data_IF_315388538361
#
_entry.id   IF_315388538361
#
_cell.length_a   1.000
_cell.length_b   1.000
_cell.length_c   1.000
_cell.angle_alpha   90.00
_cell.angle_beta   90.00
_cell.angle_gamma   90.00
#
_symmetry.space_group_name_H-M   'P 1'
#
loop_
_entity.id
_entity.type
_entity.pdbx_description
1 polymer ?
#
# COMPACT_ATOMS: atom_id res chain seq x y z
N UNK A 1 -115.39 35.59 89.27
CA UNK A 1 -116.37 36.22 88.12
C UNK A 1 -115.94 35.56 86.88
N UNK A 2 -116.94 35.90 86.13
CA UNK A 2 -117.16 35.33 84.51
C UNK A 2 -116.00 36.34 83.69
N UNK A 3 -116.22 35.92 82.09
CA UNK A 3 -115.83 36.38 80.83
C UNK A 3 -114.76 37.25 80.28
N UNK A 4 -114.34 36.99 79.71
CA UNK A 4 -114.40 36.29 78.14
C UNK A 4 -113.68 37.27 77.02
N UNK A 5 -113.29 36.37 75.83
CA UNK A 5 -113.45 36.51 74.36
C UNK A 5 -112.28 37.46 73.90
N UNK A 6 -111.62 36.46 72.93
CA UNK A 6 -111.13 36.97 70.85
C UNK A 6 -110.43 38.04 71.21
N UNK A 7 -109.35 38.14 69.76
CA UNK A 7 -109.46 37.57 68.90
C UNK A 7 -108.25 37.58 68.30
N UNK A 8 -108.02 36.69 67.38
CA UNK A 8 -106.83 35.65 66.50
C UNK A 8 -106.02 36.99 65.48
N UNK A 9 -105.55 36.25 64.09
CA UNK A 9 -104.57 35.36 64.45
C UNK A 9 -102.99 35.03 63.86
N UNK A 10 -102.42 33.82 63.50
CA UNK A 10 -101.20 33.53 62.91
C UNK A 10 -100.25 34.71 61.90
N UNK A 11 -99.01 34.43 62.06
CA UNK A 11 -98.13 33.89 60.96
C UNK A 11 -96.95 33.22 61.54
N UNK A 12 -96.36 32.58 60.81
CA UNK A 12 -95.62 31.88 61.03
C UNK A 12 -93.94 32.23 60.31
N UNK A 13 -92.63 31.78 61.61
CA UNK A 13 -91.33 31.47 60.57
C UNK A 13 -90.65 30.81 61.61
N UNK A 14 -90.07 29.83 61.76
CA UNK A 14 -89.59 29.10 62.53
C UNK A 14 -88.00 29.39 62.05
N UNK A 15 -87.42 29.54 62.77
CA UNK A 15 -85.62 30.34 62.85
C UNK A 15 -84.84 29.11 63.56
N UNK A 16 -84.59 28.21 62.86
CA UNK A 16 -83.14 27.14 63.16
C UNK A 16 -82.33 28.26 64.56
N UNK A 17 -82.29 27.78 65.39
CA UNK A 17 -81.20 28.01 66.71
C UNK A 17 -79.48 27.17 65.89
N UNK A 18 -78.91 28.07 64.89
CA UNK A 18 -77.37 27.71 65.07
C UNK A 18 -76.58 28.35 66.32
N UNK A 19 -76.23 27.38 66.31
CA UNK A 19 -75.22 27.30 67.86
C UNK A 19 -74.23 28.80 67.57
N UNK A 20 -74.02 28.96 68.90
CA UNK A 20 -72.60 30.20 69.06
C UNK A 20 -71.25 29.17 68.94
N UNK A 21 -70.42 29.89 68.09
CA UNK A 21 -69.33 29.41 67.57
C UNK A 21 -68.30 30.22 68.51
N UNK A 22 -67.58 29.44 69.45
CA UNK A 22 -66.65 30.15 69.92
C UNK A 22 -65.79 30.50 69.38
N UNK A 23 -65.74 32.15 70.11
CA UNK A 23 -64.18 33.04 69.83
C UNK A 23 -62.91 32.53 69.67
N UNK A 24 -62.61 32.55 68.06
CA UNK A 24 -60.95 31.30 68.02
C UNK A 24 -59.92 32.73 68.13
N UNK A 25 -59.53 33.45 69.32
CA UNK A 25 -58.58 34.87 69.60
C UNK A 25 -57.60 34.86 68.02
N UNK A 26 -57.59 35.98 67.65
CA UNK A 26 -56.61 36.35 66.53
C UNK A 26 -55.35 36.28 66.98
N UNK A 27 -55.07 35.38 67.85
CA UNK A 27 -53.54 35.37 68.07
C UNK A 27 -53.03 33.64 67.33
N UNK A 28 -54.36 33.20 67.17
CA UNK A 28 -54.00 31.14 66.68
C UNK A 28 -53.52 31.88 65.02
N UNK A 29 -53.91 32.79 64.29
CA UNK A 29 -53.78 33.31 63.49
C UNK A 29 -52.15 33.71 62.76
N UNK A 30 -52.01 34.41 63.61
CA UNK A 30 -51.03 35.29 63.68
C UNK A 30 -49.61 33.77 63.62
N UNK A 31 -49.44 33.05 64.92
CA UNK A 31 -48.73 32.03 64.86
C UNK A 31 -48.63 31.13 63.45
N UNK A 32 -50.25 30.39 62.78
CA UNK A 32 -49.91 29.98 61.88
C UNK A 32 -49.30 31.15 60.50
N UNK A 33 -49.64 32.06 60.17
CA UNK A 33 -48.81 32.93 59.31
C UNK A 33 -47.07 32.75 59.23
N UNK A 34 -47.07 32.73 60.83
CA UNK A 34 -45.74 32.64 61.12
C UNK A 34 -44.67 31.75 61.03
N UNK A 35 -45.88 30.43 60.86
CA UNK A 35 -45.03 28.81 60.42
C UNK A 35 -45.27 29.26 59.03
N UNK A 36 -46.04 29.30 58.40
CA UNK A 36 -46.27 28.92 56.96
C UNK A 36 -45.04 29.95 56.31
N UNK A 37 -44.99 31.08 56.53
CA UNK A 37 -43.84 32.43 56.64
C UNK A 37 -42.18 32.00 56.37
N UNK A 38 -42.09 31.19 58.06
CA UNK A 38 -40.89 30.53 57.88
C UNK A 38 -40.64 29.18 57.03
N UNK A 39 -42.03 28.48 57.00
CA UNK A 39 -41.72 27.41 55.83
C UNK A 39 -41.46 27.62 54.41
N UNK A 40 -42.34 28.61 53.51
CA UNK A 40 -42.21 29.38 52.82
C UNK A 40 -41.26 29.52 52.31
N UNK A 41 -40.23 30.16 53.25
CA UNK A 41 -39.04 31.01 53.18
C UNK A 41 -37.97 29.81 53.29
N UNK A 42 -38.04 28.72 54.18
CA UNK A 42 -36.94 27.48 53.85
C UNK A 42 -37.25 26.83 53.13
N UNK A 43 -38.26 26.41 52.44
CA UNK A 43 -38.64 26.27 50.50
C UNK A 43 -37.75 26.71 49.69
N UNK A 44 -37.73 28.22 49.89
CA UNK A 44 -37.29 29.24 48.83
C UNK A 44 -35.54 28.56 49.11
N UNK A 45 -35.37 28.41 50.37
CA UNK A 45 -33.36 28.27 50.46
C UNK A 45 -33.11 27.28 49.89
N UNK A 46 -33.92 25.97 50.10
CA UNK A 46 -33.83 24.49 49.62
C UNK A 46 -33.81 24.57 48.22
N UNK A 47 -35.09 25.15 47.47
CA UNK A 47 -35.00 25.34 46.23
C UNK A 47 -33.49 26.04 45.17
N UNK A 48 -32.85 27.25 46.03
CA UNK A 48 -32.30 27.88 45.74
C UNK A 48 -30.70 27.37 45.78
N UNK A 49 -30.87 26.58 46.96
CA UNK A 49 -29.49 25.76 47.39
C UNK A 49 -29.49 24.34 46.29
N UNK A 50 -30.85 23.67 45.98
CA UNK A 50 -30.60 22.65 44.59
C UNK A 50 -30.69 23.47 43.12
N UNK A 51 -30.76 24.84 43.14
CA UNK A 51 -30.56 25.64 41.90
C UNK A 51 -29.25 26.02 41.61
N UNK A 52 -28.29 26.25 42.96
CA UNK A 52 -26.91 26.61 42.83
C UNK A 52 -25.89 25.07 42.59
N UNK A 53 -26.82 23.88 43.52
CA UNK A 53 -25.95 22.45 43.14
C UNK A 53 -26.13 22.05 42.17
N UNK A 54 -26.94 21.84 41.37
CA UNK A 54 -28.07 21.67 40.04
C UNK A 54 -27.88 22.43 38.65
N UNK A 55 -28.28 23.34 38.94
CA UNK A 55 -28.28 24.77 38.04
C UNK A 55 -27.31 25.17 37.15
N UNK A 56 -25.92 24.60 37.54
CA UNK A 56 -24.76 25.60 37.30
C UNK A 56 -24.98 25.13 35.80
N UNK A 57 -24.74 25.93 34.82
CA UNK A 57 -25.14 26.01 33.75
C UNK A 57 -23.98 25.52 32.86
N UNK A 58 -22.71 24.98 33.26
CA UNK A 58 -21.69 24.77 32.79
C UNK A 58 -21.84 22.93 32.83
N UNK A 59 -21.30 23.35 31.08
CA UNK A 59 -21.34 22.07 29.72
C UNK A 59 -21.91 20.88 30.56
N UNK A 60 -23.18 20.46 30.88
CA UNK A 60 -23.24 19.09 31.39
C UNK A 60 -22.40 18.26 30.94
N UNK A 61 -22.20 17.26 31.36
CA UNK A 61 -21.00 16.14 31.30
C UNK A 61 -21.84 15.36 29.57
N UNK A 62 -23.31 15.33 29.58
CA UNK A 62 -23.87 14.90 28.64
C UNK A 62 -23.84 15.61 26.98
N UNK A 63 -23.80 16.90 27.14
CA UNK A 63 -23.51 17.90 26.22
C UNK A 63 -22.14 17.92 25.66
N UNK A 64 -21.21 17.51 26.50
CA UNK A 64 -19.98 17.20 25.89
C UNK A 64 -19.41 15.88 25.15
N UNK A 65 -20.32 14.79 26.17
CA UNK A 65 -20.31 13.90 25.29
C UNK A 65 -21.27 13.85 23.70
N UNK A 66 -21.92 14.11 23.77
CA UNK A 66 -22.41 14.44 22.46
C UNK A 66 -21.55 15.35 21.12
N UNK A 67 -20.78 16.23 21.82
CA UNK A 67 -20.07 16.99 20.94
C UNK A 67 -19.05 15.93 20.77
N UNK A 68 -18.34 15.09 21.33
CA UNK A 68 -17.17 14.24 21.22
C UNK A 68 -17.72 13.33 19.94
N UNK A 69 -19.14 12.53 20.15
CA UNK A 69 -19.59 11.87 20.18
C UNK A 69 -19.76 12.40 18.03
N UNK A 70 -20.34 13.85 18.12
CA UNK A 70 -20.65 14.03 16.56
C UNK A 70 -19.03 14.55 16.08
N UNK A 71 -18.31 14.71 16.82
CA UNK A 71 -16.76 14.79 16.36
C UNK A 71 -16.32 13.74 15.97
N UNK A 72 -16.24 12.40 16.30
CA UNK A 72 -16.10 11.46 16.39
C UNK A 72 -16.80 10.59 14.83
N UNK A 73 -17.89 11.02 15.02
CA UNK A 73 -18.80 10.46 13.67
C UNK A 73 -18.47 11.18 12.26
N UNK A 74 -18.27 12.67 12.25
CA UNK A 74 -17.85 13.56 11.15
C UNK A 74 -16.63 12.94 10.87
N UNK A 75 -15.72 12.45 11.52
CA UNK A 75 -14.48 12.50 11.46
C UNK A 75 -14.22 10.68 10.77
N UNK A 76 -15.24 9.60 11.30
CA UNK A 76 -15.40 8.66 10.93
C UNK A 76 -15.71 8.76 9.26
N UNK A 77 -16.80 9.77 9.54
CA UNK A 77 -17.78 9.52 7.99
C UNK A 77 -16.73 10.23 7.07
N UNK A 78 -15.80 10.99 7.33
CA UNK A 78 -14.87 11.37 6.55
C UNK A 78 -13.90 10.15 5.75
N UNK A 79 -13.24 9.55 7.03
CA UNK A 79 -12.42 8.56 6.54
C UNK A 79 -13.13 7.77 5.68
N UNK A 80 -14.41 6.99 6.02
CA UNK A 80 -14.90 6.20 5.34
C UNK A 80 -15.07 6.21 4.11
N UNK A 81 -15.32 7.85 3.73
CA UNK A 81 -15.63 8.27 2.08
C UNK A 81 -13.84 8.07 1.61
N UNK A 82 -12.81 8.81 2.21
CA UNK A 82 -11.49 8.85 1.47
C UNK A 82 -11.29 6.83 0.96
N UNK A 83 -11.65 6.42 2.30
CA UNK A 83 -11.63 4.72 1.98
C UNK A 83 -11.73 4.28 1.12
N UNK A 84 -13.42 4.54 0.60
CA UNK A 84 -14.46 4.46 -0.46
C UNK A 84 -13.48 5.17 -2.22
N UNK A 85 -12.46 6.04 -1.79
CA UNK A 85 -12.17 6.41 -3.25
C UNK A 85 -11.32 5.53 -3.42
N UNK A 86 -10.57 5.09 -2.67
CA UNK A 86 -9.22 4.17 -2.39
C UNK A 86 -9.45 2.86 -2.84
N UNK A 87 -10.58 2.25 -2.31
CA UNK A 87 -10.99 1.02 -2.65
C UNK A 87 -10.89 1.23 -4.22
N UNK A 88 -12.19 2.09 -4.93
CA UNK A 88 -12.39 2.28 -6.42
C UNK A 88 -10.72 3.12 -6.98
N UNK A 89 -10.30 3.68 -7.13
CA UNK A 89 -8.55 3.93 -7.40
C UNK A 89 -7.83 2.46 -7.06
N UNK A 90 -8.14 1.65 -6.02
CA UNK A 90 -7.10 0.35 -6.16
C UNK A 90 -7.93 -0.94 -7.11
N UNK A 91 -9.02 -0.76 -6.95
CA UNK A 91 -9.61 -1.40 -8.46
C UNK A 91 -9.35 -1.16 -9.58
N UNK A 92 -9.70 0.02 -9.81
CA UNK A 92 -9.45 0.34 -11.10
C UNK A 92 -8.19 -0.08 -11.67
N UNK A 93 -7.22 0.53 -10.84
CA UNK A 93 -5.29 -0.07 -10.83
C UNK A 93 -5.25 -1.29 -11.11
N UNK A 94 -6.32 -2.16 -10.54
CA UNK A 94 -5.86 -3.91 -10.23
C UNK A 94 -6.59 -4.23 -12.06
N UNK A 95 -7.54 -3.58 -11.86
CA UNK A 95 -8.26 -4.38 -13.30
C UNK A 95 -7.05 -3.85 -14.77
N UNK A 96 -6.25 -2.71 -15.00
CA UNK A 96 -5.64 -2.63 -15.73
C UNK A 96 -3.96 -3.36 -15.11
N UNK A 97 -4.22 -3.41 -14.48
CA UNK A 97 -2.48 -4.42 -14.02
C UNK A 97 -2.66 -5.78 -14.35
N UNK A 98 -4.33 -6.25 -14.37
CA UNK A 98 -5.00 -7.49 -14.66
C UNK A 98 -4.57 -7.97 -16.02
N UNK A 99 -5.37 -6.99 -16.87
CA UNK A 99 -5.50 -6.42 -18.29
C UNK A 99 -3.45 -6.78 -18.78
N UNK A 100 -2.85 -6.06 -18.44
CA UNK A 100 -1.32 -5.36 -18.67
C UNK A 100 -0.53 -7.14 -18.56
N UNK A 101 -0.92 -8.24 -17.82
CA UNK A 101 -0.57 -9.18 -17.45
C UNK A 101 -0.96 -10.05 -18.28
N UNK A 102 -2.35 -10.10 -18.74
CA UNK A 102 -3.18 -11.43 -19.12
C UNK A 102 -2.50 -10.76 -20.64
N UNK A 103 -1.60 -9.74 -21.52
CA UNK A 103 -1.50 -8.84 -22.58
C UNK A 103 -0.03 -9.64 -22.79
N UNK A 104 0.66 -10.02 -21.52
CA UNK A 104 2.12 -9.77 -21.08
C UNK A 104 2.72 -11.42 -21.07
N UNK A 105 1.14 -12.13 -20.94
CA UNK A 105 0.97 -13.90 -20.99
C UNK A 105 1.15 -14.03 -22.41
N UNK A 106 0.16 -13.57 -22.94
CA UNK A 106 0.06 -14.00 -24.83
C UNK A 106 0.99 -13.40 -25.38
N UNK A 107 1.93 -12.03 -24.89
CA UNK A 107 3.31 -12.08 -25.84
C UNK A 107 4.39 -12.93 -25.64
N UNK A 108 4.23 -13.62 -24.01
CA UNK A 108 5.46 -14.68 -23.90
C UNK A 108 4.81 -15.50 -24.43
N UNK A 109 4.04 -16.60 -24.31
CA UNK A 109 3.29 -17.93 -24.96
C UNK A 109 3.94 -17.54 -27.04
N UNK A 110 3.12 -16.58 -27.13
CA UNK A 110 3.72 -16.24 -28.77
C UNK A 110 5.16 -16.40 -29.08
N UNK A 111 6.58 -15.63 -27.89
CA UNK A 111 7.46 -16.11 -28.32
C UNK A 111 8.22 -17.21 -27.84
N UNK A 112 7.56 -17.96 -27.14
CA UNK A 112 7.80 -19.49 -26.61
C UNK A 112 7.82 -20.57 -27.90
N UNK A 113 6.46 -20.19 -28.39
CA UNK A 113 6.38 -20.80 -30.07
C UNK A 113 7.30 -20.32 -31.37
N UNK A 114 7.39 -19.43 -31.23
CA UNK A 114 8.54 -18.63 -32.26
C UNK A 114 9.95 -19.56 -31.45
N UNK A 115 10.39 -19.52 -30.68
CA UNK A 115 11.72 -20.27 -30.28
C UNK A 115 11.51 -21.83 -30.37
N UNK A 116 10.38 -22.54 -30.26
CA UNK A 116 10.37 -23.32 -30.25
C UNK A 116 10.59 -24.31 -32.03
N UNK A 117 9.85 -23.28 -32.69
CA UNK A 117 10.04 -23.30 -34.35
C UNK A 117 11.29 -23.21 -34.76
N UNK A 118 11.81 -22.00 -34.65
CA UNK A 118 13.59 -21.65 -34.47
C UNK A 118 14.12 -22.98 -33.69
N UNK A 119 14.31 -23.47 -32.59
CA UNK A 119 14.73 -24.99 -32.41
C UNK A 119 14.65 -25.98 -33.25
N UNK A 120 13.64 -26.06 -33.59
CA UNK A 120 13.22 -27.15 -34.42
C UNK A 120 13.99 -26.86 -36.22
N UNK A 121 13.81 -25.81 -36.61
CA UNK A 121 14.55 -25.49 -37.94
C UNK A 121 16.04 -25.81 -38.26
N UNK A 122 16.66 -25.08 -36.73
CA UNK A 122 18.17 -25.34 -36.28
C UNK A 122 19.05 -26.91 -36.50
N UNK A 123 17.71 -27.74 -35.70
CA UNK A 123 17.79 -29.38 -35.68
C UNK A 123 18.14 -29.55 -37.01
N UNK A 124 17.07 -29.16 -37.73
CA UNK A 124 16.95 -29.70 -39.22
C UNK A 124 17.71 -29.50 -39.91
N UNK A 125 18.81 -27.92 -40.01
CA UNK A 125 19.77 -27.16 -40.84
C UNK A 125 20.49 -28.67 -40.48
N UNK A 126 21.11 -28.49 -38.27
CA UNK A 126 22.31 -29.34 -38.25
C UNK A 126 21.91 -30.82 -38.56
N UNK A 127 21.11 -30.98 -39.16
CA UNK A 127 20.39 -32.70 -39.72
C UNK A 127 21.25 -32.88 -41.36
N UNK A 128 20.93 -31.64 -41.52
CA UNK A 128 21.38 -31.40 -43.27
C UNK A 128 22.76 -31.18 -43.73
N UNK A 129 23.54 -30.33 -42.71
CA UNK A 129 24.72 -30.08 -42.85
C UNK A 129 25.22 -31.88 -42.41
N UNK A 130 25.06 -32.42 -41.54
CA UNK A 130 25.71 -33.77 -41.33
C UNK A 130 25.53 -34.92 -42.02
N UNK A 131 24.11 -34.85 -43.03
CA UNK A 131 24.32 -35.69 -43.88
C UNK A 131 24.75 -35.17 -45.23
N UNK A 132 24.47 -34.14 -45.47
CA UNK A 132 25.82 -33.40 -46.39
C UNK A 132 27.41 -33.42 -46.39
N UNK A 133 28.34 -33.46 -45.16
CA UNK A 133 29.00 -34.36 -44.64
C UNK A 133 29.11 -36.12 -44.99
N UNK A 134 28.35 -36.56 -44.62
CA UNK A 134 28.22 -37.83 -44.96
C UNK A 134 28.33 -38.34 -46.62
N UNK A 135 28.14 -37.54 -47.14
CA UNK A 135 27.97 -37.76 -48.82
C UNK A 135 29.16 -37.72 -49.63
N UNK A 136 29.93 -37.23 -48.89
CA UNK A 136 31.39 -36.75 -49.40
C UNK A 136 31.59 -38.16 -50.29
N UNK A 137 32.32 -38.33 -51.24
CA UNK A 137 32.47 -38.97 -52.32
C UNK A 137 33.86 -39.46 -51.61
N UNK A 138 34.66 -40.93 -51.87
CA UNK A 138 35.49 -41.15 -51.31
C UNK A 138 36.68 -40.57 -51.76
N UNK A 139 38.02 -40.41 -51.43
CA UNK A 139 38.96 -39.59 -52.22
C UNK A 139 39.50 -40.69 -53.70
N UNK A 140 39.28 -40.50 -54.89
CA UNK A 140 39.58 -41.60 -55.66
C UNK A 140 40.94 -42.11 -55.65
N UNK A 141 41.24 -43.67 -56.44
CA UNK A 141 42.13 -44.39 -56.19
C UNK A 141 43.51 -43.93 -56.89
N UNK A 142 44.71 -43.95 -56.67
CA UNK A 142 45.91 -43.93 -57.11
C UNK A 142 46.19 -44.65 -58.03
N UNK A 143 46.89 -44.20 -59.56
CA UNK A 143 47.17 -44.88 -60.73
C UNK A 143 47.73 -44.50 -60.91
N UNK A 144 48.97 -45.09 -61.42
CA UNK A 144 50.53 -45.26 -61.79
C UNK A 144 51.42 -44.07 -62.31
N UNK A 145 52.63 -44.46 -62.02
CA UNK A 145 53.64 -42.93 -62.46
C UNK A 145 53.62 -42.43 -63.40
N UNK A 146 53.36 -40.83 -63.37
CA UNK A 146 54.06 -40.03 -64.53
C UNK A 146 55.35 -39.17 -64.10
N UNK A 147 55.97 -38.98 -64.70
CA UNK A 147 57.60 -38.61 -65.18
C UNK A 147 57.31 -37.53 -64.23
N UNK A 148 58.02 -36.82 -63.47
CA UNK A 148 58.74 -35.55 -62.72
C UNK A 148 58.92 -34.87 -63.95
N UNK A 149 58.19 -33.53 -64.03
CA UNK A 149 58.62 -32.10 -64.77
C UNK A 149 59.57 -32.03 -63.42
N UNK A 150 60.44 -31.68 -63.71
CA UNK A 150 61.78 -30.47 -62.74
C UNK A 150 61.00 -29.41 -62.31
N UNK A 151 60.58 -29.43 -61.81
CA UNK A 151 59.56 -28.21 -60.97
C UNK A 151 60.65 -27.24 -60.45
N UNK A 152 61.47 -26.10 -61.41
CA UNK A 152 62.30 -24.86 -60.65
C UNK A 152 61.49 -24.03 -59.78
N UNK A 153 61.08 -24.88 -58.41
CA UNK A 153 60.62 -23.71 -57.85
C UNK A 153 60.75 -22.79 -57.63
N UNK A 154 60.36 -21.27 -58.11
CA UNK A 154 61.54 -20.40 -58.12
C UNK A 154 61.09 -20.12 -56.50
N UNK A 155 61.81 -19.51 -56.02
CA UNK A 155 62.23 -18.64 -54.60
C UNK A 155 60.72 -17.93 -54.39
N UNK A 156 59.93 -17.27 -54.78
CA UNK A 156 59.21 -16.48 -54.45
C UNK A 156 57.77 -17.68 -54.32
N UNK A 157 57.40 -19.03 -55.16
CA UNK A 157 56.81 -19.91 -54.41
C UNK A 157 57.04 -20.15 -52.67
N UNK A 158 57.86 -20.52 -52.76
CA UNK A 158 58.83 -20.95 -51.19
C UNK A 158 58.14 -20.07 -50.17
N UNK A 159 58.35 -18.52 -50.65
CA UNK A 159 58.51 -17.54 -50.35
C UNK A 159 56.94 -17.51 -49.57
N UNK A 160 56.09 -17.36 -49.89
CA UNK A 160 54.74 -17.39 -50.16
C UNK A 160 54.24 -18.34 -49.56
N UNK A 161 54.25 -19.70 -48.83
CA UNK A 161 54.02 -20.46 -48.70
C UNK A 161 54.20 -20.40 -47.22
N UNK A 162 55.87 -19.85 -47.30
CA UNK A 162 56.61 -19.56 -45.68
C UNK A 162 55.34 -18.35 -44.97
N UNK A 163 55.56 -17.46 -45.99
CA UNK A 163 54.87 -16.40 -45.39
C UNK A 163 52.90 -17.01 -44.72
N UNK A 164 52.53 -17.41 -46.06
CA UNK A 164 51.21 -18.14 -45.29
C UNK A 164 51.61 -19.09 -43.91
N UNK A 165 52.06 -20.03 -44.29
CA UNK A 165 52.38 -20.38 -42.26
C UNK A 165 52.60 -19.84 -41.26
N UNK A 166 53.85 -18.96 -41.48
CA UNK A 166 53.98 -17.84 -40.38
C UNK A 166 52.60 -17.13 -40.08
N UNK A 167 51.83 -16.93 -40.96
CA UNK A 167 50.79 -16.16 -40.79
C UNK A 167 49.67 -16.88 -40.07
N UNK A 168 49.43 -18.10 -40.63
CA UNK A 168 48.75 -19.40 -39.93
C UNK A 168 48.67 -19.49 -38.23
N UNK A 169 50.35 -19.64 -38.26
CA UNK A 169 50.75 -19.60 -36.76
C UNK A 169 49.93 -18.37 -35.83
N UNK A 170 50.11 -17.19 -36.80
CA UNK A 170 50.25 -16.33 -35.68
C UNK A 170 48.96 -15.93 -35.63
N UNK A 171 47.92 -16.07 -36.21
CA UNK A 171 46.62 -16.52 -36.31
C UNK A 171 46.08 -17.29 -34.99
N UNK A 172 46.65 -18.35 -35.20
CA UNK A 172 46.45 -19.51 -34.34
C UNK A 172 47.05 -19.23 -32.76
N UNK A 173 47.99 -18.70 -32.38
CA UNK A 173 48.43 -17.77 -31.41
C UNK A 173 47.45 -16.95 -30.88
N UNK A 174 47.13 -15.70 -31.89
CA UNK A 174 46.02 -14.87 -30.85
C UNK A 174 44.71 -16.19 -30.58
N UNK A 175 44.23 -16.82 -31.10
CA UNK A 175 43.09 -17.15 -30.97
C UNK A 175 43.25 -18.12 -29.66
N UNK A 176 44.37 -18.64 -29.61
CA UNK A 176 44.66 -19.81 -27.98
C UNK A 176 44.86 -18.69 -27.53
N UNK A 177 45.55 -17.54 -27.58
CA UNK A 177 45.73 -16.32 -26.71
C UNK A 177 44.24 -16.02 -25.60
N UNK A 178 43.43 -15.79 -26.99
CA UNK A 178 41.76 -14.90 -26.69
C UNK A 178 40.81 -16.15 -25.33
N UNK A 179 41.43 -17.17 -26.69
CA UNK A 179 40.43 -18.48 -25.62
C UNK A 179 40.74 -18.76 -24.19
N UNK A 180 42.52 -18.70 -23.86
CA UNK A 180 42.95 -18.93 -22.88
C UNK A 180 42.67 -17.54 -21.45
N UNK A 181 42.52 -16.52 -22.01
CA UNK A 181 42.01 -15.01 -21.47
C UNK A 181 40.64 -15.20 -21.33
N UNK A 182 39.69 -15.61 -22.17
CA UNK A 182 38.09 -15.91 -22.31
C UNK A 182 37.68 -17.17 -20.82
N UNK A 183 39.10 -18.36 -20.97
CA UNK A 183 38.80 -19.68 -20.25
C UNK A 183 38.75 -18.62 -18.57
N UNK A 184 39.99 -17.87 -18.60
CA UNK A 184 40.63 -17.79 -17.19
C UNK A 184 39.57 -16.84 -16.66
N UNK A 185 38.67 -15.74 -17.76
CA UNK A 185 37.85 -15.07 -16.93
C UNK A 185 36.86 -15.32 -16.91
N UNK A 186 36.18 -16.32 -17.41
CA UNK A 186 34.87 -17.60 -17.28
C UNK A 186 35.21 -18.48 -15.73
N UNK A 187 36.72 -18.69 -15.50
CA UNK A 187 36.55 -19.06 -13.88
C UNK A 187 36.34 -18.02 -13.06
N UNK A 188 37.27 -17.04 -13.31
CA UNK A 188 37.47 -16.04 -11.91
C UNK A 188 35.54 -15.43 -11.60
N UNK A 189 34.97 -15.62 -13.31
CA UNK A 189 33.66 -15.39 -12.43
C UNK A 189 32.86 -16.52 -12.19
N UNK A 190 32.84 -17.29 -12.30
CA UNK A 190 32.23 -18.61 -12.04
C UNK A 190 33.25 -18.77 -10.40
N UNK A 191 34.13 -18.65 -9.36
CA UNK A 191 34.59 -18.65 -8.45
C UNK A 191 33.86 -17.76 -7.83
N UNK A 192 33.92 -16.51 -8.40
CA UNK A 192 32.80 -14.93 -7.79
C UNK A 192 31.35 -15.80 -7.93
N UNK A 193 30.40 -16.01 -8.53
CA UNK A 193 29.29 -16.89 -8.60
C UNK A 193 29.25 -17.33 -7.34
N UNK A 194 30.13 -18.10 -6.98
CA UNK A 194 29.91 -19.24 -6.26
C UNK A 194 30.01 -18.63 -4.42
N UNK A 195 31.20 -17.92 -4.73
CA UNK A 195 31.42 -17.32 -3.55
C UNK A 195 30.35 -15.98 -3.32
N UNK A 196 29.56 -15.70 -3.93
CA UNK A 196 28.24 -15.11 -3.97
C UNK A 196 26.82 -15.76 -3.14
N UNK A 197 27.32 -16.52 -3.99
CA UNK A 197 25.97 -17.87 -3.55
C UNK A 197 25.69 -18.23 -2.09
N UNK A 198 27.12 -18.81 -1.55
CA UNK A 198 27.57 -19.04 -0.35
C UNK A 198 26.96 -17.85 0.47
N UNK A 199 27.78 -16.43 0.34
CA UNK A 199 27.36 -15.78 1.07
C UNK A 199 25.57 -15.22 1.44
N UNK A 200 25.25 -15.48 0.18
CA UNK A 200 23.47 -15.47 0.16
C UNK A 200 23.19 -16.33 0.91
N UNK A 201 23.30 -17.55 0.89
CA UNK A 201 22.97 -19.19 1.18
C UNK A 201 23.42 -18.70 2.70
N UNK A 202 24.40 -18.27 3.39
CA UNK A 202 24.40 -18.04 4.62
C UNK A 202 23.36 -16.74 5.91
N UNK A 203 23.49 -15.49 4.56
CA UNK A 203 22.58 -14.97 5.27
C UNK A 203 20.61 -15.02 5.23
N UNK A 204 20.50 -16.15 3.83
CA UNK A 204 18.59 -16.06 3.99
C UNK A 204 18.98 -17.51 5.03
N UNK A 205 19.99 -18.44 5.70
CA UNK A 205 19.72 -18.67 6.99
C UNK A 205 19.39 -17.93 8.17
N UNK A 206 20.56 -16.91 8.52
CA UNK A 206 20.52 -16.00 9.18
C UNK A 206 18.94 -15.00 9.21
N UNK A 207 18.15 -15.09 8.26
CA UNK A 207 17.39 -14.05 8.35
C UNK A 207 16.20 -15.16 8.36
N UNK A 208 16.40 -16.70 8.20
CA UNK A 208 15.02 -17.08 8.34
C UNK A 208 15.21 -18.02 9.84
N UNK A 209 16.29 -17.96 10.47
CA UNK A 209 16.67 -17.98 12.10
C UNK A 209 16.04 -16.24 13.16
N UNK A 210 16.23 -15.42 12.46
CA UNK A 210 15.82 -14.49 13.25
C UNK A 210 14.17 -14.44 12.84
N UNK A 211 13.58 -14.61 11.68
CA UNK A 211 12.34 -14.47 11.60
C UNK A 211 11.62 -15.74 12.69
N UNK A 212 12.20 -16.24 12.98
CA UNK A 212 11.72 -17.48 14.05
C UNK A 212 11.57 -16.86 15.04
N UNK A 213 12.90 -16.62 15.53
CA UNK A 213 13.17 -15.51 17.00
C UNK A 213 11.96 -14.80 17.43
N UNK A 214 11.93 -13.87 16.09
CA UNK A 214 11.00 -12.86 16.21
C UNK A 214 9.49 -12.91 16.35
N UNK A 215 9.47 -13.75 15.70
CA UNK A 215 8.00 -14.74 15.43
C UNK A 215 7.41 -15.15 17.17
N UNK A 216 8.36 -16.03 18.25
CA UNK A 216 8.36 -16.32 19.04
C UNK A 216 8.34 -15.54 20.44
N UNK A 217 9.22 -14.21 19.92
CA UNK A 217 8.96 -12.99 20.66
C UNK A 217 8.06 -12.59 20.40
N UNK A 218 7.16 -12.25 19.38
CA UNK A 218 5.88 -12.01 19.16
C UNK A 218 5.05 -12.43 19.94
N UNK A 219 5.09 -13.67 19.79
CA UNK A 219 3.90 -14.97 20.18
C UNK A 219 3.90 -14.63 21.87
N UNK A 220 4.83 -14.33 22.48
CA UNK A 220 5.30 -14.60 23.68
C UNK A 220 4.66 -12.91 24.65
N UNK A 221 4.89 -11.70 23.75
CA UNK A 221 4.78 -10.91 24.05
C UNK A 221 3.27 -10.68 24.22
N UNK A 222 2.24 -11.24 22.76
CA UNK A 222 0.66 -11.36 22.81
C UNK A 222 0.10 -12.08 23.90
N UNK A 223 1.07 -13.02 24.55
CA UNK A 223 0.36 -14.30 25.65
C UNK A 223 0.60 -13.19 26.85
N UNK A 224 1.79 -12.58 27.13
CA UNK A 224 1.73 -11.31 28.51
C UNK A 224 0.83 -10.18 28.41
N UNK A 225 0.97 -9.79 27.27
CA UNK A 225 -0.30 -8.98 27.42
C UNK A 225 -1.50 -8.97 27.46
N UNK A 226 -1.97 -10.37 27.19
CA UNK A 226 -3.15 -11.22 27.61
C UNK A 226 -3.23 -11.33 29.04
N UNK A 227 -2.32 -11.36 30.16
CA UNK A 227 -2.15 -12.17 31.01
C UNK A 227 -1.85 -10.45 32.04
N UNK A 228 -1.33 -9.95 31.47
CA UNK A 228 -1.34 -8.73 32.26
C UNK A 228 -2.53 -7.69 32.30
N UNK A 229 -3.41 -7.49 31.21
CA UNK A 229 -4.41 -7.50 31.30
C UNK A 229 -5.64 -7.79 32.52
N UNK A 230 -5.87 -8.79 32.23
CA UNK A 230 -6.03 -9.67 33.18
C UNK A 230 -5.66 -9.69 34.74
N UNK A 231 -4.77 -9.75 34.71
CA UNK A 231 -3.98 -9.08 36.19
C UNK A 231 -4.53 -8.32 36.86
N UNK A 232 -3.91 -6.98 35.94
CA UNK A 232 -4.68 -5.99 36.40
C UNK A 232 -6.04 -5.36 37.06
N UNK A 233 -7.35 -6.96 36.36
CA UNK A 233 -8.41 -6.52 36.76
C UNK A 233 -8.84 -7.77 37.76
N UNK A 234 -7.95 -8.12 38.49
CA UNK A 234 -7.63 -9.37 39.85
C UNK A 234 -8.27 -8.99 40.66
N UNK A 235 -8.49 -7.17 41.02
CA UNK A 235 -8.88 -6.90 42.60
C UNK A 235 -10.13 -6.60 42.44
N UNK A 236 -11.00 -7.63 41.37
CA UNK A 236 -12.60 -7.27 41.06
C UNK A 236 -12.88 -8.58 41.79
N UNK A 237 -11.92 -9.60 41.44
CA UNK A 237 -12.39 -10.98 42.11
C UNK A 237 -12.23 -10.92 43.61
N UNK A 238 -11.09 -10.36 43.97
CA UNK A 238 -11.05 -10.33 45.53
C UNK A 238 -11.76 -9.70 46.03
N UNK A 239 -12.35 -8.19 45.46
CA UNK A 239 -13.58 -7.50 46.45
C UNK A 239 -14.47 -9.14 46.20
N UNK A 240 -14.87 -9.37 45.30
CA UNK A 240 -15.68 -10.27 44.99
C UNK A 240 -15.94 -11.47 46.19
N UNK A 241 -14.73 -12.19 46.26
CA UNK A 241 -14.05 -13.31 46.91
C UNK A 241 -14.00 -12.57 48.92
N UNK A 242 -13.85 -11.31 49.04
CA UNK A 242 -14.02 -10.51 50.23
C UNK A 242 -15.73 -9.97 50.65
N UNK A 243 -16.56 -10.07 49.65
CA UNK A 243 -17.69 -9.78 49.91
C UNK A 243 -18.38 -11.03 50.30
N UNK A 244 -18.43 -12.37 49.55
CA UNK A 244 -18.79 -13.53 49.93
C UNK A 244 -18.34 -14.47 51.20
N UNK A 245 -17.14 -13.72 51.69
CA UNK A 245 -16.46 -14.15 53.02
C UNK A 245 -17.21 -13.25 54.12
N UNK A 246 -17.58 -12.00 53.69
CA UNK A 246 -18.67 -10.92 54.91
C UNK A 246 -19.86 -11.88 54.67
N UNK A 247 -20.61 -12.34 53.74
CA UNK A 247 -21.84 -12.84 53.56
C UNK A 247 -21.81 -14.30 54.70
N UNK A 248 -20.82 -15.26 54.49
CA UNK A 248 -20.53 -16.84 54.89
C UNK A 248 -20.26 -16.10 56.69
N UNK A 249 -19.32 -15.18 57.15
CA UNK A 249 -19.30 -14.61 58.40
C UNK A 249 -20.26 -13.69 59.49
N UNK A 250 -21.32 -13.19 58.67
CA UNK A 250 -22.12 -12.50 58.81
C UNK A 250 -23.15 -12.88 60.28
N UNK A 251 -23.32 -14.26 60.34
CA UNK A 251 -23.66 -14.99 61.60
C UNK A 251 -22.86 -16.08 61.67
N UNK A 252 -22.23 -16.37 62.48
CA UNK A 252 -21.67 -17.21 62.97
C UNK A 252 -22.65 -18.32 63.30
N UNK A 253 -22.37 -19.82 63.09
CA UNK A 253 -23.16 -20.83 63.88
C UNK A 253 -23.31 -20.85 65.38
N UNK A 254 -22.30 -19.78 66.26
CA UNK A 254 -22.69 -19.83 67.58
C UNK A 254 -23.47 -18.78 68.31
N UNK A 255 -24.33 -18.07 67.25
CA UNK A 255 -25.66 -17.16 67.76
C UNK A 255 -27.02 -17.59 67.15
N UNK A 256 -27.37 -19.17 67.42
CA UNK A 256 -28.49 -20.03 67.84
C UNK A 256 -29.37 -19.55 68.54
N UNK A 257 -28.88 -18.76 69.65
CA UNK A 257 -29.63 -18.64 70.62
C UNK A 257 -30.89 -17.29 70.30
N UNK A 258 -30.64 -16.59 69.36
CA UNK A 258 -31.34 -15.28 69.11
C UNK A 258 -32.74 -15.65 67.93
N UNK A 259 -32.17 -16.62 67.22
CA UNK A 259 -33.68 -16.97 66.17
C UNK A 259 -34.16 -17.88 66.51
N UNK A 260 -34.90 -17.75 67.73
CA UNK A 260 -35.81 -19.07 68.19
C UNK A 260 -37.45 -18.93 66.86
N UNK A 261 -37.55 -18.68 66.12
CA UNK A 261 -38.57 -18.64 65.15
C UNK A 261 -37.99 -19.61 63.82
N UNK A 262 -38.36 -20.45 63.56
CA UNK A 262 -38.38 -21.41 62.38
C UNK A 262 -38.21 -20.27 61.56
N UNK A 263 -39.43 -19.90 60.73
CA UNK A 263 -39.55 -19.03 59.38
C UNK A 263 -38.42 -18.03 59.98
N UNK A 264 -37.46 -17.53 60.81
CA UNK A 264 -36.98 -16.52 60.58
C UNK A 264 -35.43 -16.73 60.08
N UNK A 265 -35.03 -18.38 60.05
CA UNK A 265 -34.32 -18.96 60.04
C UNK A 265 -33.86 -19.36 59.01
N UNK A 266 -35.44 -19.85 57.80
CA UNK A 266 -35.94 -20.44 56.43
C UNK A 266 -35.25 -19.02 55.79
N UNK A 267 -35.95 -17.69 56.39
CA UNK A 267 -35.48 -16.47 55.53
C UNK A 267 -34.56 -15.86 55.40
N UNK A 268 -33.55 -16.39 56.69
CA UNK A 268 -32.10 -15.85 56.56
C UNK A 268 -31.40 -17.08 56.00
N UNK A 269 -31.68 -18.19 55.91
CA UNK A 269 -30.85 -19.47 54.75
C UNK A 269 -31.07 -18.65 53.19
N UNK A 270 -32.50 -18.50 52.91
CA UNK A 270 -32.70 -17.78 51.68
C UNK A 270 -32.26 -16.73 51.34
N UNK A 271 -31.83 -15.28 52.38
CA UNK A 271 -31.50 -14.32 51.80
C UNK A 271 -29.56 -14.76 51.84
N UNK A 272 -28.96 -15.43 52.57
CA UNK A 272 -27.42 -16.23 52.34
C UNK A 272 -27.68 -16.79 50.72
N UNK A 273 -28.26 -17.75 50.88
CA UNK A 273 -28.18 -18.64 49.53
C UNK A 273 -28.91 -17.40 48.29
N UNK A 274 -29.56 -16.39 48.58
CA UNK A 274 -29.73 -15.65 47.36
C UNK A 274 -28.54 -14.54 47.18
N UNK A 275 -28.07 -14.02 48.26
CA UNK A 275 -26.80 -13.27 48.03
C UNK A 275 -25.53 -13.95 47.69
N UNK A 276 -25.54 -15.42 48.23
CA UNK A 276 -24.28 -16.03 47.44
C UNK A 276 -24.22 -16.32 46.31
N UNK A 277 -25.45 -16.75 45.59
CA UNK A 277 -26.14 -17.09 44.04
C UNK A 277 -25.78 -15.80 43.44
N UNK A 278 -26.30 -14.53 43.63
CA UNK A 278 -25.93 -13.61 43.01
C UNK A 278 -24.99 -13.14 42.99
N UNK A 279 -23.80 -13.01 44.02
CA UNK A 279 -22.41 -12.46 43.77
C UNK A 279 -21.71 -13.64 42.92
N UNK A 280 -21.89 -14.89 42.81
CA UNK A 280 -21.47 -16.09 41.99
C UNK A 280 -21.40 -15.45 40.84
N UNK A 281 -22.82 -15.52 40.12
CA UNK A 281 -23.13 -15.09 38.83
C UNK A 281 -22.98 -13.67 38.49
N UNK A 282 -22.67 -12.33 39.49
CA UNK A 282 -21.84 -11.46 38.81
C UNK A 282 -20.32 -11.77 39.03
N UNK A 283 -19.75 -12.88 39.63
CA UNK A 283 -18.71 -13.02 39.52
C UNK A 283 -18.12 -14.07 37.74
N UNK A 284 -18.69 -14.61 37.97
CA UNK A 284 -19.01 -15.78 36.12
C UNK A 284 -19.34 -14.45 35.05
N UNK A 285 -20.08 -13.79 35.24
CA UNK A 285 -20.57 -12.45 34.15
C UNK A 285 -19.72 -11.44 34.10
N UNK A 286 -19.03 -11.54 35.09
CA UNK A 286 -17.58 -10.05 35.06
C UNK A 286 -16.35 -11.15 34.44
N UNK A 287 -16.21 -12.34 34.78
CA UNK A 287 -14.92 -13.25 34.04
C UNK A 287 -15.16 -13.26 32.87
N UNK A 288 -16.48 -13.37 32.20
CA UNK A 288 -16.79 -13.82 30.83
C UNK A 288 -16.52 -12.67 30.45
N UNK A 289 -17.15 -11.12 30.61
CA UNK A 289 -17.07 -10.27 30.18
C UNK A 289 -15.40 -9.78 30.07
N UNK A 290 -14.39 -10.00 31.17
CA UNK A 290 -13.25 -9.79 30.99
C UNK A 290 -12.58 -11.32 30.16
N UNK A 291 -13.04 -12.01 29.91
CA UNK A 291 -12.32 -13.17 28.90
C UNK A 291 -12.26 -12.46 27.64
N UNK A 292 -13.63 -11.40 27.18
CA UNK A 292 -13.81 -10.80 25.72
C UNK A 292 -13.22 -9.48 25.79
N UNK A 293 -13.11 -8.48 26.49
CA UNK A 293 -11.98 -7.88 26.37
C UNK A 293 -11.04 -7.94 26.69
N UNK A 294 -10.20 -9.10 27.08
CA UNK A 294 -8.80 -9.60 27.02
C UNK A 294 -8.41 -9.74 25.84
N UNK A 295 -9.58 -10.97 25.11
CA UNK A 295 -9.19 -11.51 23.30
C UNK A 295 -9.53 -10.32 22.42
N UNK A 296 -10.38 -9.48 22.79
CA UNK A 296 -10.51 -7.92 22.03
C UNK A 296 -9.29 -7.16 22.34
N UNK A 297 -9.04 -6.73 23.57
CA UNK A 297 -7.74 -5.73 23.39
C UNK A 297 -6.28 -6.58 23.00
N UNK A 298 -6.35 -7.77 22.96
CA UNK A 298 -5.00 -8.70 22.59
C UNK A 298 -5.13 -8.71 21.07
N UNK A 299 -6.27 -8.60 20.49
CA UNK A 299 -6.36 -8.70 19.06
C UNK A 299 -6.35 -7.07 18.38
N UNK A 300 -6.72 -6.27 19.15
CA UNK A 300 -6.46 -4.68 18.65
C UNK A 300 -5.17 -4.48 18.56
N UNK A 301 -4.37 -4.64 19.87
CA UNK A 301 -2.51 -4.32 19.80
C UNK A 301 -2.24 -5.06 18.36
N UNK A 302 -2.46 -6.61 18.58
CA UNK A 302 -1.68 -7.35 17.63
C UNK A 302 -2.08 -6.46 16.13
N UNK A 303 -3.27 -5.61 15.78
CA UNK A 303 -3.55 -5.35 14.43
C UNK A 303 -2.66 -4.50 14.78
N UNK A 304 -2.84 -3.22 15.45
CA UNK A 304 -2.55 -1.66 15.59
C UNK A 304 -0.73 -2.06 15.53
N UNK A 305 -0.24 -2.75 15.84
CA UNK A 305 1.68 -3.17 16.00
C UNK A 305 1.47 -3.44 14.53
N UNK A 306 0.57 -4.29 13.82
CA UNK A 306 0.56 -4.85 12.15
C UNK A 306 0.96 -3.64 11.27
N UNK A 307 -0.23 -3.09 11.32
CA UNK A 307 -0.30 -1.46 10.32
C UNK A 307 0.65 -0.79 10.75
N UNK A 308 1.20 -0.66 12.10
CA UNK A 308 2.77 0.21 12.53
C UNK A 308 4.06 -0.69 11.32
N UNK A 309 3.55 -1.26 11.65
CA UNK A 309 5.10 -2.11 10.89
C UNK A 309 4.91 -2.04 9.16
N UNK A 310 3.61 -2.33 8.78
CA UNK A 310 3.59 -2.08 7.51
C UNK A 310 3.52 -0.79 7.14
N UNK A 311 2.95 0.24 7.78
CA UNK A 311 3.01 1.70 7.44
C UNK A 311 4.89 1.86 7.16
N UNK A 312 5.63 1.39 8.31
CA UNK A 312 7.11 1.69 8.20
C UNK A 312 7.75 1.74 6.65
N UNK A 313 7.53 0.14 6.84
CA UNK A 313 8.22 -0.55 5.55
C UNK A 313 7.62 0.48 4.30
N UNK A 314 6.30 0.51 4.04
CA UNK A 314 5.83 0.93 3.17
C UNK A 314 6.25 2.12 2.64
N UNK A 315 6.18 3.31 4.05
CA UNK A 315 6.70 4.73 3.73
C UNK A 315 8.80 4.58 3.36
N UNK A 316 9.12 3.46 4.04
CA UNK A 316 10.91 3.36 3.56
C UNK A 316 10.50 2.68 1.78
N UNK A 317 10.34 2.21 1.53
CA UNK A 317 10.03 1.84 0.51
C UNK A 317 9.47 2.70 -0.60
N UNK A 318 8.51 3.64 -0.32
CA UNK A 318 8.66 4.79 -1.10
C UNK A 318 9.65 5.87 -1.14
N UNK A 319 10.27 6.13 0.36
CA UNK A 319 11.55 6.68 -0.15
C UNK A 319 12.76 5.99 -0.77
N UNK A 320 12.96 5.11 -0.57
CA UNK A 320 14.24 4.27 -1.50
C UNK A 320 13.62 4.48 -3.41
N UNK A 321 11.98 4.47 -3.25
CA UNK A 321 11.48 4.21 -5.00
C UNK A 321 11.60 5.30 -5.59
N UNK A 322 11.48 6.61 -4.47
CA UNK A 322 11.85 8.08 -4.95
C UNK A 322 13.21 8.84 -5.09
N UNK A 323 14.29 7.96 -4.38
CA UNK A 323 15.56 8.38 -4.49
C UNK A 323 15.84 7.50 -5.89
N UNK A 324 15.88 6.40 -6.12
CA UNK A 324 16.35 5.62 -7.08
C UNK A 324 15.46 6.34 -8.40
N UNK A 325 14.72 6.20 -8.50
CA UNK A 325 14.01 7.65 -9.22
C UNK A 325 14.50 8.74 -9.95
N UNK A 326 15.02 9.58 -8.91
CA UNK A 326 15.59 10.70 -8.89
C UNK A 326 17.06 10.61 -9.67
N UNK A 327 17.75 9.41 -9.25
CA UNK A 327 19.02 8.70 -9.32
C UNK A 327 18.95 8.97 -11.06
N UNK A 328 18.14 7.73 -11.51
CA UNK A 328 17.97 7.52 -12.83
C UNK A 328 17.41 8.34 -13.48
N UNK A 329 16.65 9.43 -13.09
CA UNK A 329 16.50 10.43 -13.85
C UNK A 329 17.47 11.51 -14.26
N UNK A 330 18.23 11.86 -13.28
CA UNK A 330 19.92 12.33 -13.20
C UNK A 330 20.77 11.99 -14.14
N UNK A 331 20.58 10.12 -13.92
CA UNK A 331 21.71 9.51 -14.67
C UNK A 331 21.20 9.87 -16.41
N UNK A 332 19.91 9.40 -16.74
CA UNK A 332 19.52 9.53 -17.98
C UNK A 332 19.24 10.88 -18.80
N UNK A 333 19.30 11.89 -18.26
CA UNK A 333 19.31 13.62 -18.04
C UNK A 333 21.16 13.70 -18.80
N UNK A 334 22.08 13.33 -17.50
CA UNK A 334 23.35 13.40 -18.09
C UNK A 334 24.04 12.10 -19.50
N UNK A 335 23.17 11.14 -19.68
CA UNK A 335 23.49 10.34 -20.78
C UNK A 335 22.79 11.19 -22.22
N UNK A 336 21.77 11.44 -21.81
CA UNK A 336 21.23 12.48 -23.13
C UNK A 336 22.20 13.40 -23.57
N UNK A 337 22.74 14.17 -22.28
CA UNK A 337 23.44 15.57 -22.67
C UNK A 337 24.56 14.68 -23.30
N UNK A 338 25.30 13.45 -22.92
CA UNK A 338 26.61 13.65 -23.62
C UNK A 338 26.42 13.33 -24.85
N UNK A 339 25.13 12.12 -25.52
CA UNK A 339 24.94 11.55 -26.60
C UNK A 339 24.35 12.73 -27.70
N UNK A 340 24.14 14.38 -27.45
CA UNK A 340 23.82 15.16 -27.74
C UNK A 340 24.99 16.15 -28.13
N UNK A 341 26.04 15.71 -27.09
CA UNK A 341 27.73 16.40 -27.44
C UNK A 341 27.94 16.01 -28.55
N UNK A 342 28.19 14.43 -28.24
CA UNK A 342 28.94 13.24 -29.62
C UNK A 342 28.15 13.63 -30.81
N UNK A 343 26.90 13.58 -30.97
CA UNK A 343 26.56 14.00 -31.87
C UNK A 343 27.12 15.17 -32.64
N UNK A 344 26.59 16.22 -32.09
CA UNK A 344 26.96 17.48 -32.47
C UNK A 344 28.52 17.97 -32.76
N UNK A 345 30.03 17.40 -32.04
CA UNK A 345 30.97 16.90 -32.31
C UNK A 345 31.12 16.54 -33.63
N UNK A 346 30.01 15.19 -34.18
CA UNK A 346 30.90 14.95 -35.45
C UNK A 346 30.14 15.94 -36.31
N UNK A 347 28.59 15.97 -35.85
CA UNK A 347 27.93 16.38 -37.14
C UNK A 347 28.45 17.94 -37.52
N UNK A 348 28.65 19.02 -36.30
CA UNK A 348 29.16 20.11 -36.70
C UNK A 348 30.26 20.32 -37.99
N UNK A 349 31.32 19.64 -37.75
CA UNK A 349 32.79 19.53 -38.74
C UNK A 349 32.37 18.97 -40.37
N UNK A 350 31.41 18.52 -40.30
CA UNK A 350 30.65 17.67 -41.66
C UNK A 350 29.99 18.95 -42.23
N UNK A 351 29.29 19.63 -41.58
CA UNK A 351 28.15 20.94 -41.86
C UNK A 351 29.32 21.83 -42.58
N UNK A 352 30.60 22.19 -41.63
CA UNK A 352 31.30 23.26 -42.09
C UNK A 352 31.93 22.39 -43.74
N UNK A 353 32.47 21.36 -43.70
CA UNK A 353 33.10 20.81 -44.94
C UNK A 353 32.16 21.02 -45.91
N UNK A 354 31.07 20.66 -45.66
CA UNK A 354 29.93 20.68 -46.70
C UNK A 354 29.50 22.04 -47.46
N UNK A 355 29.53 23.14 -46.78
CA UNK A 355 29.46 24.45 -46.92
C UNK A 355 30.73 25.07 -47.81
N UNK A 356 31.55 24.50 -47.44
CA UNK A 356 33.02 24.77 -47.75
C UNK A 356 33.19 24.41 -49.19
N UNK A 357 32.73 23.16 -49.53
CA UNK A 357 32.98 21.91 -50.84
C UNK A 357 31.19 23.14 -51.72
N UNK A 358 30.34 23.14 -51.28
CA UNK A 358 29.92 24.09 -52.06
C UNK A 358 29.70 24.75 -52.82
N UNK A 359 30.54 26.04 -51.89
CA UNK A 359 31.16 27.20 -51.95
C UNK A 359 32.23 27.06 -53.15
N UNK A 360 33.07 26.12 -53.11
CA UNK A 360 34.32 25.87 -54.06
C UNK A 360 33.59 25.03 -54.95
N UNK A 361 32.64 23.87 -55.28
CA UNK A 361 31.89 24.05 -56.62
C UNK A 361 31.23 24.85 -57.32
N UNK A 362 30.80 26.19 -56.43
CA UNK A 362 30.11 27.05 -56.94
C UNK A 362 30.96 28.47 -57.71
N UNK A 363 32.28 28.34 -57.26
CA UNK A 363 33.76 29.13 -57.71
C UNK A 363 33.79 28.72 -58.69
N UNK A 364 34.41 27.22 -59.28
CA UNK A 364 34.45 26.37 -60.48
C UNK A 364 33.51 26.24 -61.16
N UNK A 365 32.30 26.46 -61.09
CA UNK A 365 31.45 26.39 -61.83
C UNK A 365 31.43 27.64 -62.21
N UNK A 366 31.56 28.71 -62.03
CA UNK A 366 31.06 30.15 -62.38
C UNK A 366 32.32 30.35 -63.39
N UNK A 367 33.93 30.13 -62.86
CA UNK A 367 35.26 29.72 -63.84
C UNK A 367 34.76 28.77 -64.96
N UNK A 368 34.28 27.67 -64.84
CA UNK A 368 34.58 26.88 -66.25
C UNK A 368 33.12 27.40 -67.14
N UNK A 369 31.95 28.19 -66.31
CA UNK A 369 31.06 29.23 -67.26
C UNK A 369 31.57 30.48 -68.29
N UNK A 370 32.90 30.58 -67.48
CA UNK A 370 33.82 32.03 -68.36
C UNK A 370 34.78 31.71 -69.19
N UNK A 371 34.70 30.72 -70.30
CA UNK A 371 35.74 29.83 -70.87
C UNK A 371 34.64 31.10 -72.21
N UNK A 372 35.55 31.78 -73.23
CA UNK A 372 35.23 32.50 -74.43
C UNK A 372 35.20 31.26 -75.13
N UNK A 373 33.32 31.42 -76.07
CA UNK A 373 33.50 30.27 -77.38
C UNK A 373 34.74 30.81 -78.60
N UNK A 374 35.34 29.62 -78.55
CA UNK A 374 36.24 29.59 -79.97
C UNK A 374 35.03 29.83 -81.11
N UNK A 375 35.81 30.15 -82.05
CA UNK A 375 34.75 30.27 -83.42
C UNK A 375 34.42 29.18 -84.34
N UNK A 376 32.72 29.01 -84.61
CA UNK A 376 32.42 28.18 -85.76
C UNK A 376 33.09 28.23 -87.12
N UNK A 377 33.57 27.59 -87.71
CA UNK A 377 33.69 27.56 -88.97
C UNK A 377 32.19 27.08 -89.80
N UNK A 378 31.72 27.83 -90.57
CA UNK A 378 30.64 27.81 -91.46
C UNK A 378 30.31 26.98 -92.03
N UNK A 379 29.02 26.58 -92.16
CA UNK A 379 28.44 25.29 -92.84
C UNK A 379 27.48 24.44 -92.93
N UNK A 380 26.45 25.10 -93.47
CA UNK A 380 25.13 24.18 -93.91
C UNK A 380 24.00 23.92 -92.77
N UNK A 381 22.77 24.64 -92.89
CA UNK A 381 21.29 24.92 -92.92
C UNK A 381 20.75 23.51 -93.36
N UNK A 382 19.52 23.07 -93.02
CA UNK A 382 19.00 22.04 -92.22
C UNK A 382 18.22 21.26 -92.87
N UNK A 383 17.83 19.57 -92.48
CA UNK A 383 16.12 19.85 -92.41
C UNK A 383 16.02 19.31 -90.90
N UNK A 384 14.62 20.01 -91.13
CA UNK A 384 13.60 19.94 -90.46
C UNK A 384 13.03 18.60 -89.85
N UNK A 385 13.24 18.20 -88.36
CA UNK A 385 12.07 17.22 -87.70
C UNK A 385 11.61 17.95 -86.65
N UNK A 386 10.56 17.70 -86.48
CA UNK A 386 9.85 18.25 -85.32
C UNK A 386 9.25 17.12 -84.03
N UNK A 387 9.17 17.58 -82.84
CA UNK A 387 9.52 16.75 -81.65
C UNK A 387 9.22 17.09 -80.61
N UNK A 388 8.13 17.70 -79.94
CA UNK A 388 7.73 17.15 -78.79
C UNK A 388 8.41 17.96 -77.54
N UNK A 389 7.48 18.85 -77.26
CA UNK A 389 7.35 19.49 -75.56
C UNK A 389 6.94 18.51 -74.49
N UNK A 390 7.78 19.26 -73.66
CA UNK A 390 7.02 18.63 -72.20
C UNK A 390 8.09 19.14 -71.42
N UNK A 391 6.89 20.21 -70.72
CA UNK A 391 7.21 20.72 -69.61
C UNK A 391 7.74 20.06 -68.48
N UNK A 392 8.24 21.04 -67.44
CA UNK A 392 8.56 20.57 -66.02
C UNK A 392 7.90 20.46 -64.60
N UNK A 393 7.30 19.36 -63.79
CA UNK A 393 6.66 19.46 -62.81
C UNK A 393 7.57 19.91 -61.42
N UNK A 394 7.06 21.24 -60.96
CA UNK A 394 7.36 21.26 -60.28
C UNK A 394 7.02 20.73 -58.91
N UNK A 395 6.84 20.69 -57.73
CA UNK A 395 6.89 21.31 -56.19
C UNK A 395 7.11 20.10 -54.94
N UNK A 396 8.04 20.01 -54.44
CA UNK A 396 7.66 19.24 -52.87
C UNK A 396 6.72 20.32 -51.91
N UNK A 397 6.18 20.50 -50.69
CA UNK A 397 7.16 19.17 -49.91
C UNK A 397 5.59 18.88 -48.89
N UNK A 398 5.87 18.05 -48.05
CA UNK A 398 4.93 17.92 -47.01
C UNK A 398 5.18 16.44 -45.90
N UNK A 399 5.69 16.61 -44.92
CA UNK A 399 5.30 17.67 -43.91
C UNK A 399 4.25 17.50 -42.80
N UNK A 400 4.58 16.22 -42.23
CA UNK A 400 3.63 15.49 -41.07
C UNK A 400 4.58 15.26 -39.54
N UNK A 401 4.48 16.42 -38.65
CA UNK A 401 5.12 16.25 -37.18
C UNK A 401 3.73 15.24 -36.78
N UNK A 402 4.05 13.84 -35.97
CA UNK A 402 3.54 12.86 -35.38
C UNK A 402 4.19 13.60 -33.93
N UNK A 403 3.40 13.98 -32.74
CA UNK A 403 3.82 13.33 -31.29
C UNK A 403 3.01 12.38 -30.95
N UNK A 404 3.47 11.89 -29.95
CA UNK A 404 2.87 11.06 -28.88
C UNK A 404 3.82 10.69 -28.16
#
# INVERSE_FOLDING_TARGET
MYNNSYSRPKVTLEKKVTYKSKDKSCGYYWRIVFFFSSLIQSLIIISLVLFLVYGQPGKTPEEKRVEELENGYNKLSKENTELRKDKASLTSSLKTRTTEKETAEKKLTKLTAELDTAKSNCTRLHNALASCNANKPPPAPRITPIHMPSVSTSNAQIKHLQTSLDHQKALNGYLQSNFNQTVESLKLNLERVTKEKKAQETTMLQLRQQKEELTAELQLYRKKCKEEFISSLQGIQNVTTAFLAKIANLFPDTYTFLLTCEKQREQMDAIKSNCTSLSREVETKFQSYLNNVGEKVSTFQAQSSHHEVQNRRLTSDLQRCRQTHTEETERCKKLLLEAQETQDRVVEPLLQAQKLLMHEKQLLQSTCASKPSMPRPSGHDPPVVYGHQSRPGMSSPGGATGKR
#
